data_IF_837659443770
#
_entry.id   IF_837659443770
#
_cell.length_a   1.000
_cell.length_b   1.000
_cell.length_c   1.000
_cell.angle_alpha   90.00
_cell.angle_beta   90.00
_cell.angle_gamma   90.00
#
_symmetry.space_group_name_H-M   'P 1'
#
loop_
_entity.id
_entity.type
_entity.pdbx_description
1 polymer ?
#
# COMPACT_ATOMS: atom_id res chain seq x y z
N UNK A 1 42.34 -28.02 82.40
CA UNK A 1 40.87 -26.93 81.76
C UNK A 1 41.47 -25.68 81.33
N UNK A 2 41.79 -25.54 80.07
CA UNK A 2 41.78 -23.89 79.32
C UNK A 2 41.00 -23.72 78.30
N UNK A 3 40.45 -23.20 79.03
CA UNK A 3 39.25 -21.73 78.30
C UNK A 3 39.79 -20.86 77.24
N UNK A 4 39.48 -21.37 75.94
CA UNK A 4 40.26 -20.45 75.00
C UNK A 4 39.13 -19.38 74.83
N UNK A 5 39.93 -18.20 74.60
CA UNK A 5 38.68 -16.92 74.53
C UNK A 5 37.97 -17.01 73.02
N UNK A 6 36.64 -16.96 73.27
CA UNK A 6 35.48 -16.63 72.19
C UNK A 6 35.81 -15.40 71.36
N UNK A 7 36.26 -15.00 71.81
CA UNK A 7 37.07 -13.06 70.92
C UNK A 7 37.68 -12.79 70.00
N UNK A 8 38.18 -14.24 69.58
CA UNK A 8 39.33 -14.11 67.96
C UNK A 8 38.40 -14.74 66.91
N UNK A 9 37.68 -15.37 66.78
CA UNK A 9 36.15 -15.89 66.01
C UNK A 9 35.77 -14.75 65.32
N UNK A 10 35.50 -13.62 65.76
CA UNK A 10 34.44 -12.07 65.35
C UNK A 10 35.28 -11.35 64.70
N UNK A 11 36.61 -11.17 64.70
CA UNK A 11 37.73 -10.32 63.51
C UNK A 11 37.86 -10.75 62.28
N UNK A 12 37.74 -11.59 61.97
CA UNK A 12 37.88 -12.01 60.42
C UNK A 12 36.85 -12.00 59.07
N UNK A 13 35.71 -11.76 59.71
CA UNK A 13 34.29 -11.66 58.69
C UNK A 13 33.82 -10.00 58.20
N UNK A 14 34.92 -9.01 58.24
CA UNK A 14 34.72 -7.80 58.02
C UNK A 14 35.37 -6.73 56.72
N UNK A 15 35.99 -8.06 56.34
CA UNK A 15 36.55 -7.39 55.22
C UNK A 15 36.73 -7.66 53.40
N UNK A 16 35.42 -8.51 53.29
CA UNK A 16 34.89 -8.19 51.93
C UNK A 16 33.81 -7.58 51.59
N UNK A 17 34.28 -6.61 51.34
CA UNK A 17 33.15 -5.19 50.55
C UNK A 17 33.83 -5.37 49.05
N UNK A 18 32.90 -6.01 48.19
CA UNK A 18 33.41 -6.15 47.21
C UNK A 18 32.56 -4.98 46.86
N UNK A 19 33.67 -4.21 45.97
CA UNK A 19 33.17 -3.12 45.10
C UNK A 19 32.96 -3.87 43.86
N UNK A 20 30.47 -3.88 44.04
CA UNK A 20 29.82 -3.33 42.92
C UNK A 20 30.50 -2.55 42.00
N UNK A 21 31.00 -3.11 41.02
CA UNK A 21 31.05 -1.82 40.23
C UNK A 21 29.59 -1.54 39.31
N UNK A 22 28.86 -0.50 38.66
CA UNK A 22 27.94 -0.44 38.32
C UNK A 22 28.04 -0.13 37.27
N UNK A 23 27.91 -0.86 36.21
CA UNK A 23 28.57 -0.74 34.68
C UNK A 23 27.55 -0.07 33.79
N UNK A 24 28.13 1.71 34.19
CA UNK A 24 27.28 2.04 32.80
C UNK A 24 27.36 2.26 31.65
N UNK A 25 26.17 1.53 31.29
CA UNK A 25 25.96 1.18 29.41
C UNK A 25 25.11 2.71 28.59
N UNK A 26 26.35 3.17 28.36
CA UNK A 26 25.24 4.11 26.90
C UNK A 26 24.67 3.78 25.91
N UNK A 27 23.79 4.27 25.63
CA UNK A 27 22.82 3.81 24.05
C UNK A 27 22.70 5.19 23.49
N UNK A 28 23.37 5.01 22.69
CA UNK A 28 23.15 6.38 21.52
C UNK A 28 22.11 6.10 20.54
N UNK A 29 21.13 6.56 20.20
CA UNK A 29 20.28 6.79 19.20
C UNK A 29 20.22 7.78 18.14
N UNK A 30 20.49 7.51 17.25
CA UNK A 30 20.51 8.67 15.92
C UNK A 30 19.54 8.17 14.94
N UNK A 31 18.89 9.09 14.59
CA UNK A 31 18.20 9.40 13.04
C UNK A 31 17.89 10.19 12.42
N UNK A 32 17.21 10.42 11.18
CA UNK A 32 16.71 11.67 10.07
C UNK A 32 15.63 11.52 10.09
N UNK A 33 15.02 12.75 10.21
CA UNK A 33 13.95 13.00 9.63
C UNK A 33 13.70 13.57 8.02
N UNK A 34 12.89 13.03 6.69
CA UNK A 34 13.29 13.52 6.20
C UNK A 34 11.93 13.90 5.24
N UNK A 35 11.29 15.03 4.47
CA UNK A 35 10.49 15.49 4.19
C UNK A 35 9.77 15.00 2.39
N UNK A 36 9.93 13.78 2.34
CA UNK A 36 10.02 12.90 1.63
C UNK A 36 8.42 11.85 0.71
N UNK A 37 7.47 12.90 1.00
CA UNK A 37 6.45 12.04 0.99
C UNK A 37 5.56 13.68 0.60
N UNK A 38 4.16 12.78 -0.21
CA UNK A 38 3.22 13.84 -0.53
C UNK A 38 1.81 13.29 0.45
N UNK A 39 1.37 13.81 0.58
CA UNK A 39 -0.03 14.06 1.47
C UNK A 39 -0.89 13.98 0.26
N UNK A 40 -1.87 12.85 0.33
CA UNK A 40 -3.04 12.40 -0.82
C UNK A 40 -4.72 13.56 -0.48
N UNK A 41 -4.33 14.49 -1.80
CA UNK A 41 -5.52 15.36 -1.61
C UNK A 41 -7.00 14.95 -0.83
N UNK A 42 -7.57 15.79 -0.56
CA UNK A 42 -9.10 15.50 0.09
C UNK A 42 -10.18 14.99 -0.83
N UNK A 43 -9.67 15.42 -2.21
CA UNK A 43 -11.29 14.82 -3.03
C UNK A 43 -10.53 13.47 -3.91
N UNK A 44 -9.30 13.46 -3.48
CA UNK A 44 -9.01 11.71 -3.70
C UNK A 44 -8.61 10.59 -2.95
N UNK A 45 -8.86 10.52 -1.62
CA UNK A 45 -8.81 9.89 -0.74
C UNK A 45 -9.90 8.81 -1.20
N UNK A 46 -11.36 9.15 -1.36
CA UNK A 46 -12.44 8.37 -1.62
C UNK A 46 -13.22 9.29 -2.64
N UNK A 47 -13.09 8.45 -3.99
CA UNK A 47 -13.92 8.75 -5.08
C UNK A 47 -14.93 7.56 -5.98
N UNK A 48 -15.37 8.11 -6.84
CA UNK A 48 -16.19 6.84 -7.82
C UNK A 48 -15.54 7.43 -9.28
N UNK A 49 -15.24 5.83 -9.87
CA UNK A 49 -14.61 6.38 -11.30
C UNK A 49 -16.12 5.58 -11.93
N UNK A 50 -16.94 6.65 -12.79
CA UNK A 50 -18.71 5.91 -13.29
C UNK A 50 -17.82 5.42 -14.74
N UNK A 51 -17.93 3.75 -14.98
CA UNK A 51 -17.46 3.08 -15.97
C UNK A 51 -18.80 3.63 -17.57
N UNK A 52 -19.95 4.06 -16.98
CA UNK A 52 -20.43 4.85 -17.47
C UNK A 52 -21.28 3.45 -18.73
N UNK A 53 -22.58 3.50 -19.27
CA UNK A 53 -23.51 2.60 -19.44
C UNK A 53 -22.53 2.13 -20.83
N UNK A 54 -22.53 0.22 -20.63
CA UNK A 54 -21.93 -0.13 -21.34
C UNK A 54 -22.86 -1.37 -22.40
N UNK A 55 -22.60 -1.43 -23.59
CA UNK A 55 -23.75 -2.51 -23.67
C UNK A 55 -22.80 -3.88 -24.16
N UNK A 56 -23.60 -5.13 -23.81
CA UNK A 56 -22.66 -6.29 -23.35
C UNK A 56 -22.25 -6.76 -25.24
N UNK A 57 -22.78 -6.60 -26.16
CA UNK A 57 -22.49 -6.51 -27.74
C UNK A 57 -20.74 -5.92 -27.79
N UNK A 58 -20.40 -5.18 -26.81
CA UNK A 58 -18.97 -4.76 -27.00
C UNK A 58 -18.09 -5.66 -26.31
N UNK A 59 -18.66 -6.66 -25.32
CA UNK A 59 -17.93 -7.78 -24.42
C UNK A 59 -18.37 -9.16 -24.80
N UNK A 60 -18.29 -9.36 -26.21
CA UNK A 60 -18.54 -10.68 -27.25
C UNK A 60 -17.53 -11.93 -27.03
N UNK A 61 -16.60 -11.26 -26.78
CA UNK A 61 -15.27 -12.75 -26.66
C UNK A 61 -14.47 -12.18 -25.00
N UNK A 62 -13.88 -13.47 -25.23
CA UNK A 62 -12.88 -13.20 -23.57
C UNK A 62 -11.73 -12.07 -24.31
N UNK A 63 -11.29 -11.01 -23.33
CA UNK A 63 -10.61 -10.22 -23.68
C UNK A 63 -11.20 -8.87 -24.01
N UNK A 64 -12.36 -8.99 -24.06
CA UNK A 64 -12.88 -7.75 -25.17
C UNK A 64 -13.23 -6.78 -23.98
N UNK A 65 -12.81 -5.55 -24.48
CA UNK A 65 -12.58 -4.32 -23.55
C UNK A 65 -13.85 -2.91 -23.75
N UNK A 66 -14.72 -1.86 -22.73
CA UNK A 66 -15.22 -1.05 -23.00
C UNK A 66 -14.02 -0.26 -23.25
N UNK A 67 -14.98 1.12 -23.88
CA UNK A 67 -13.79 2.35 -23.43
C UNK A 67 -13.15 2.96 -22.55
N UNK A 68 -12.08 3.39 -22.37
CA UNK A 68 -11.35 3.77 -21.23
C UNK A 68 -11.76 5.12 -20.50
N UNK A 69 -12.26 5.25 -19.16
CA UNK A 69 -12.49 6.35 -18.39
C UNK A 69 -11.45 6.65 -17.44
N UNK A 70 -10.80 7.98 -17.97
CA UNK A 70 -10.26 8.39 -17.09
C UNK A 70 -10.30 9.14 -15.49
N UNK A 71 -9.65 8.87 -14.67
CA UNK A 71 -9.41 9.48 -13.04
C UNK A 71 -7.89 9.78 -12.80
N UNK A 72 -8.02 10.05 -11.88
CA UNK A 72 -6.77 10.90 -11.06
C UNK A 72 -6.46 10.79 -10.18
N UNK A 73 -5.16 10.68 -9.29
CA UNK A 73 -5.52 10.95 -7.49
C UNK A 73 -4.82 12.14 -7.59
N UNK A 74 -4.58 13.30 -6.82
CA UNK A 74 -4.48 14.49 -6.72
C UNK A 74 -2.99 14.31 -5.32
N UNK A 75 -1.68 14.26 -5.42
CA UNK A 75 -0.99 14.55 -4.18
C UNK A 75 -1.02 15.74 -3.84
N UNK A 76 -0.82 16.49 -2.66
CA UNK A 76 -0.54 17.92 -2.40
C UNK A 76 -1.54 18.07 -0.68
N UNK A 77 -0.15 18.46 0.21
CA UNK A 77 1.45 19.03 -0.02
C UNK A 77 2.15 17.61 -0.26
N UNK A 78 3.04 18.10 -0.86
CA UNK A 78 4.37 17.29 -1.21
C UNK A 78 5.53 17.90 -0.49
N UNK A 79 6.56 16.66 -0.06
CA UNK A 79 7.60 17.32 0.70
C UNK A 79 8.85 18.09 -0.23
N UNK A 80 9.69 18.42 0.35
CA UNK A 80 10.60 19.45 -0.30
C UNK A 80 11.76 18.66 -1.19
N UNK A 81 11.71 16.87 -0.64
CA UNK A 81 12.76 15.80 -0.87
C UNK A 81 12.05 14.69 -1.81
N UNK A 82 10.88 14.82 -1.85
CA UNK A 82 10.06 13.62 -2.68
C UNK A 82 10.57 13.79 -4.36
N UNK A 83 10.62 12.84 -4.85
CA UNK A 83 11.40 12.62 -6.15
C UNK A 83 10.81 11.90 -6.95
N UNK A 84 9.69 10.64 -6.48
CA UNK A 84 9.38 9.38 -6.88
C UNK A 84 8.65 9.09 -6.27
N UNK A 85 7.23 8.47 -6.72
CA UNK A 85 6.63 7.80 -6.42
C UNK A 85 6.19 6.26 -6.97
N UNK A 86 5.81 5.21 -6.23
CA UNK A 86 5.13 4.03 -7.11
C UNK A 86 3.68 3.93 -6.28
N UNK A 87 2.49 3.64 -7.27
CA UNK A 87 1.04 3.69 -6.80
C UNK A 87 0.65 2.19 -7.47
N UNK A 88 0.36 1.64 -6.51
CA UNK A 88 -0.09 0.45 -6.83
C UNK A 88 -1.80 -0.02 -6.43
N UNK A 89 -2.26 -0.44 -6.92
CA UNK A 89 -3.94 -1.07 -6.72
C UNK A 89 -4.52 -2.41 -5.97
N UNK A 90 -4.82 -2.51 -4.84
CA UNK A 90 -4.96 -3.30 -3.94
C UNK A 90 -6.52 -3.73 -4.16
N UNK A 91 -7.19 -4.83 -4.30
CA UNK A 91 -8.39 -5.03 -3.72
C UNK A 91 -8.69 -6.99 -4.32
N UNK A 92 -10.00 -7.07 -4.09
CA UNK A 92 -10.62 -8.77 -4.37
C UNK A 92 -10.08 -8.75 -5.95
N UNK A 93 -9.42 -9.93 -6.27
CA UNK A 93 -8.85 -10.24 -7.76
C UNK A 93 -9.96 -10.96 -8.29
N UNK A 94 -10.38 -10.73 -9.92
CA UNK A 94 -10.91 -11.56 -10.40
C UNK A 94 -10.81 -13.26 -10.37
N UNK A 95 -11.36 -14.17 -10.83
CA UNK A 95 -11.39 -15.85 -10.06
C UNK A 95 -9.97 -15.97 -11.44
N UNK A 96 -10.37 -15.43 -13.01
CA UNK A 96 -10.37 -15.83 -13.82
C UNK A 96 -9.18 -15.05 -14.53
N UNK A 97 -8.76 -14.11 -14.26
CA UNK A 97 -8.21 -13.02 -14.73
C UNK A 97 -7.86 -11.97 -13.11
N UNK A 98 -6.66 -13.01 -12.46
CA UNK A 98 -6.16 -12.21 -11.07
C UNK A 98 -5.79 -10.80 -11.54
N UNK A 99 -5.69 -10.02 -12.56
CA UNK A 99 -4.61 -8.28 -12.88
C UNK A 99 -5.97 -7.33 -13.12
N UNK A 100 -7.37 -8.05 -12.86
CA UNK A 100 -8.24 -7.40 -12.69
C UNK A 100 -9.26 -7.71 -11.29
N UNK A 101 -9.89 -6.59 -11.01
CA UNK A 101 -10.46 -6.40 -9.73
C UNK A 101 -11.95 -7.40 -10.36
N UNK A 102 -12.29 -8.03 -9.64
CA UNK A 102 -13.52 -8.37 -9.45
C UNK A 102 -14.97 -7.95 -9.44
N UNK A 103 -15.94 -8.18 -9.82
CA UNK A 103 -17.18 -7.09 -9.21
C UNK A 103 -17.84 -7.81 -8.38
N UNK A 104 -18.67 -6.57 -7.52
CA UNK A 104 -19.17 -6.93 -6.91
C UNK A 104 -20.49 -8.05 -6.88
N UNK A 105 -20.51 -8.85 -6.05
CA UNK A 105 -21.71 -9.99 -6.33
C UNK A 105 -23.46 -9.43 -5.75
N UNK A 106 -24.24 -10.04 -6.72
CA UNK A 106 -26.05 -9.30 -5.92
C UNK A 106 -26.90 -10.01 -7.27
N UNK A 107 -28.04 -9.77 -7.16
CA UNK A 107 -29.42 -10.30 -7.69
C UNK A 107 -29.50 -9.48 -8.91
N UNK A 108 -28.95 -8.62 -9.22
CA UNK A 108 -28.51 -7.61 -10.42
C UNK A 108 -27.19 -7.30 -10.64
N UNK A 109 -25.76 -7.67 -10.22
CA UNK A 109 -24.94 -7.79 -10.51
C UNK A 109 -24.58 -8.07 -12.79
N UNK A 110 -23.55 -7.44 -12.87
CA UNK A 110 -23.20 -8.16 -14.21
C UNK A 110 -22.16 -9.06 -13.85
N UNK A 111 -21.95 -10.49 -14.61
CA UNK A 111 -20.79 -10.90 -14.69
C UNK A 111 -20.17 -11.56 -16.24
N UNK A 112 -18.80 -11.99 -15.87
CA UNK A 112 -17.91 -12.38 -16.71
C UNK A 112 -16.98 -11.38 -17.29
N UNK A 113 -16.79 -10.38 -16.42
CA UNK A 113 -15.75 -9.64 -16.67
C UNK A 113 -15.36 -9.04 -14.77
N UNK A 114 -14.14 -8.37 -15.13
CA UNK A 114 -13.84 -7.74 -14.53
C UNK A 114 -13.51 -6.05 -14.66
N UNK A 115 -12.65 -5.28 -13.54
CA UNK A 115 -12.27 -3.89 -13.68
C UNK A 115 -10.77 -4.09 -14.00
N UNK A 116 -10.53 -3.08 -15.25
CA UNK A 116 -8.98 -3.10 -15.56
C UNK A 116 -8.53 -2.12 -15.43
N UNK A 117 -7.28 -1.55 -14.54
CA UNK A 117 -6.88 -0.33 -14.55
C UNK A 117 -5.38 0.00 -15.09
N UNK A 118 -5.55 1.17 -15.54
CA UNK A 118 -4.23 1.00 -16.22
C UNK A 118 -3.98 2.67 -15.59
N UNK A 119 -2.05 2.83 -16.37
CA UNK A 119 -1.64 3.97 -16.49
C UNK A 119 -1.55 5.06 -17.30
N UNK A 120 -1.18 6.15 -17.47
CA UNK A 120 -1.35 7.42 -17.86
C UNK A 120 -1.22 7.18 -19.37
N UNK A 121 -0.29 5.78 -19.99
CA UNK A 121 0.11 5.43 -20.77
C UNK A 121 -0.73 4.53 -21.67
N UNK A 122 -1.72 4.31 -20.77
CA UNK A 122 -2.66 2.94 -21.25
C UNK A 122 -2.15 1.93 -20.58
N UNK A 123 -1.33 1.62 -20.27
CA UNK A 123 -0.36 0.42 -19.76
C UNK A 123 -1.25 -0.71 -18.32
N UNK A 124 -1.38 -1.60 -18.64
CA UNK A 124 -2.31 -2.21 -17.80
C UNK A 124 -1.56 -2.40 -16.27
N UNK A 125 -1.90 -1.91 -15.07
CA UNK A 125 -1.20 -2.21 -14.24
C UNK A 125 -2.11 -3.40 -13.10
N UNK A 126 -1.22 -4.22 -12.69
CA UNK A 126 -1.63 -5.87 -12.15
C UNK A 126 -2.43 -5.44 -10.78
N UNK A 127 -3.17 -5.92 -10.35
CA UNK A 127 -3.94 -5.71 -9.41
C UNK A 127 -2.79 -6.60 -8.46
N UNK A 128 -2.90 -6.25 -6.93
CA UNK A 128 -2.32 -6.73 -5.96
C UNK A 128 -0.51 -7.17 -6.36
N UNK A 129 0.39 -6.38 -6.83
CA UNK A 129 1.54 -6.35 -7.52
C UNK A 129 2.01 -6.40 -6.74
N UNK A 130 3.25 -6.59 -6.10
CA UNK A 130 4.75 -6.44 -5.40
C UNK A 130 5.14 -5.13 -5.77
N UNK A 131 5.55 -4.61 -4.70
CA UNK A 131 6.13 -3.10 -5.07
C UNK A 131 7.61 -2.83 -5.97
N UNK A 132 8.19 -3.70 -6.04
CA UNK A 132 9.59 -4.50 -7.32
C UNK A 132 8.46 -4.01 -8.50
N UNK A 133 7.66 -4.72 -8.84
CA UNK A 133 6.96 -4.67 -10.48
C UNK A 133 5.82 -3.38 -10.76
N UNK A 134 5.91 -2.92 -9.42
CA UNK A 134 5.74 -1.23 -9.80
C UNK A 134 6.29 -0.02 -10.31
N UNK A 135 6.32 0.19 -11.42
CA UNK A 135 7.24 1.18 -12.05
C UNK A 135 7.10 3.04 -10.90
N UNK A 136 8.05 3.22 -11.00
CA UNK A 136 8.23 4.93 -10.39
C UNK A 136 7.95 5.95 -11.34
N UNK A 137 6.98 6.71 -10.71
CA UNK A 137 6.98 7.34 -11.50
C UNK A 137 7.53 9.31 -10.89
N UNK A 138 7.94 10.05 -11.76
CA UNK A 138 8.44 11.02 -11.49
C UNK A 138 7.59 12.42 -10.96
N UNK A 139 8.43 12.94 -9.33
CA UNK A 139 7.49 13.80 -8.76
C UNK A 139 7.80 15.50 -9.32
N UNK A 140 6.84 16.12 -8.67
CA UNK A 140 7.68 17.50 -8.72
C UNK A 140 7.83 18.19 -7.07
N UNK A 141 9.17 18.18 -6.83
CA UNK A 141 8.88 18.74 -5.32
C UNK A 141 8.08 19.81 -4.92
N UNK A 142 7.80 20.17 -3.83
CA UNK A 142 6.96 20.83 -2.94
C UNK A 142 5.86 21.53 -4.34
N UNK A 143 5.28 20.64 -4.93
CA UNK A 143 4.67 21.34 -5.60
C UNK A 143 3.12 20.13 -5.64
N UNK A 144 1.94 20.30 -5.99
CA UNK A 144 0.88 19.52 -6.31
C UNK A 144 1.24 18.55 -7.48
N UNK A 145 1.25 17.23 -7.29
CA UNK A 145 1.37 16.33 -8.16
C UNK A 145 -0.26 15.93 -8.76
N UNK A 146 -0.65 15.59 -10.07
CA UNK A 146 -1.32 14.99 -10.61
C UNK A 146 -1.33 13.81 -11.56
N UNK A 147 -1.51 12.41 -10.61
CA UNK A 147 -1.00 11.12 -11.38
C UNK A 147 -2.19 10.81 -12.14
N UNK A 148 -2.32 10.54 -13.49
CA UNK A 148 -3.32 10.40 -14.44
C UNK A 148 -3.40 8.39 -14.39
N UNK A 149 -4.83 7.99 -14.37
CA UNK A 149 -4.79 7.14 -14.71
C UNK A 149 -6.41 6.70 -15.68
N UNK A 150 -6.73 5.13 -16.13
CA UNK A 150 -7.62 4.67 -16.63
C UNK A 150 -8.32 3.69 -15.90
N UNK A 151 -9.21 3.46 -16.50
CA UNK A 151 -10.36 1.84 -15.87
C UNK A 151 -11.43 1.56 -16.96
N UNK A 152 -11.20 0.50 -16.81
CA UNK A 152 -12.11 -0.15 -18.29
C UNK A 152 -12.37 -1.71 -17.82
N UNK A 153 -14.15 -1.86 -17.99
CA UNK A 153 -14.26 -3.57 -18.53
C UNK A 153 -13.82 -4.28 -18.78
N UNK A 154 -13.33 -5.38 -19.04
CA UNK A 154 -12.66 -6.28 -19.51
C UNK A 154 -13.49 -7.80 -19.46
N UNK A 155 -13.44 -8.26 -20.50
CA UNK A 155 -14.64 -10.07 -20.72
C UNK A 155 -13.95 -11.05 -19.82
N UNK A 156 -13.80 -11.88 -18.84
CA UNK A 156 -13.06 -13.09 -18.61
C UNK A 156 -13.43 -13.88 -19.11
N UNK A 157 -14.99 -13.97 -19.21
CA UNK A 157 -15.75 -15.13 -19.82
C UNK A 157 -17.15 -15.01 -20.27
N UNK A 158 -17.29 -15.76 -21.60
CA UNK A 158 -18.11 -15.84 -22.10
C UNK A 158 -19.18 -16.77 -22.08
N UNK A 159 -20.37 -16.68 -21.94
CA UNK A 159 -21.37 -15.03 -22.16
C UNK A 159 -21.22 -14.01 -21.27
N UNK A 160 -21.13 -12.84 -21.24
CA UNK A 160 -21.39 -11.60 -20.43
C UNK A 160 -22.56 -12.23 -19.57
N UNK A 161 -22.97 -11.37 -18.35
CA UNK A 161 -24.31 -11.27 -17.69
C UNK A 161 -24.51 -9.41 -17.45
N UNK A 162 -25.02 -9.18 -17.97
CA UNK A 162 -26.04 -7.69 -18.38
C UNK A 162 -26.29 -7.53 -16.56
N UNK A 163 -25.85 -6.73 -16.03
CA UNK A 163 -26.27 -5.85 -14.57
C UNK A 163 -25.73 -4.86 -14.56
N UNK A 164 -25.69 -4.15 -13.04
CA UNK A 164 -24.63 -3.36 -12.48
C UNK A 164 -23.21 -3.56 -12.46
N UNK A 165 -22.32 -2.80 -12.46
CA UNK A 165 -21.06 -3.41 -12.55
C UNK A 165 -20.56 -2.38 -11.05
N UNK A 166 -20.20 -2.78 -10.44
CA UNK A 166 -19.71 -1.80 -8.93
C UNK A 166 -18.23 -2.72 -8.61
N UNK A 167 -17.48 -2.34 -8.24
CA UNK A 167 -15.89 -2.93 -7.59
C UNK A 167 -14.81 -1.88 -7.14
N UNK A 168 -14.39 -2.52 -5.91
CA UNK A 168 -13.60 -1.58 -4.75
C UNK A 168 -11.94 -2.01 -4.93
N UNK A 169 -11.69 -1.12 -4.91
CA UNK A 169 -9.72 -0.90 -4.62
C UNK A 169 -9.26 0.23 -3.76
N UNK A 170 -8.26 -0.34 -3.20
CA UNK A 170 -7.61 0.71 -2.23
C UNK A 170 -6.36 1.09 -3.13
N UNK A 171 -5.76 2.29 -3.28
CA UNK A 171 -4.57 2.61 -3.62
C UNK A 171 -3.49 2.60 -2.96
N UNK A 172 -2.26 2.27 -2.86
CA UNK A 172 -1.00 2.39 -2.00
C UNK A 172 -0.10 2.92 -2.73
N UNK A 173 0.55 4.10 -1.71
CA UNK A 173 2.12 4.85 -2.25
C UNK A 173 2.85 4.78 -1.79
N UNK A 174 4.40 4.26 -2.49
CA UNK A 174 5.28 4.80 -1.80
C UNK A 174 6.17 5.61 -2.74
N UNK A 175 7.10 6.31 -1.60
CA UNK A 175 7.80 7.57 -1.74
C UNK A 175 8.95 7.47 -1.88
N UNK A 176 9.44 8.14 -2.41
CA UNK A 176 11.23 7.74 -2.89
C UNK A 176 11.90 9.60 -2.99
#
# INVERSE_FOLDING_TARGET
>A
MMRIPFYLLSAVLSLVITNASAADSTITISGYVRDNACAVAGESKDFTVDLMDNATKQLHRVGATTPLVPFRIVLSPCGSAVTLVKVGFVGVADSINTDLLQLDRGTSAAAGMGVQILDAQQTALPLNAASSAIPWTILAPSRTNTLNFYARLMTTRVPVTAGHVSATATFTLEFQ
#
